data_IF_546607656384
#
_entry.id   IF_546607656384
#
_cell.length_a   1.000
_cell.length_b   1.000
_cell.length_c   1.000
_cell.angle_alpha   90.00
_cell.angle_beta   90.00
_cell.angle_gamma   90.00
#
_symmetry.space_group_name_H-M   'P 1'
#
loop_
_entity.id
_entity.type
_entity.pdbx_description
1 polymer ?
#
# COMPACT_ATOMS: atom_id res chain seq x y z
N UNK A 1 -14.16 11.98 -10.86
CA UNK A 1 -13.77 13.01 -9.52
C UNK A 1 -14.12 12.20 -8.69
N UNK A 2 -15.49 11.75 -8.68
CA UNK A 2 -15.25 10.88 -6.79
C UNK A 2 -14.57 9.74 -6.40
N UNK A 3 -13.84 8.93 -7.63
CA UNK A 3 -12.98 7.86 -7.38
C UNK A 3 -12.12 8.62 -6.63
N UNK A 4 -11.25 9.85 -7.17
CA UNK A 4 -10.00 10.13 -6.27
C UNK A 4 -10.23 10.33 -5.03
N UNK A 5 -12.19 10.50 -4.62
CA UNK A 5 -11.94 11.05 -3.57
C UNK A 5 -11.67 9.41 -2.98
N UNK A 6 -12.45 8.87 -3.02
CA UNK A 6 -12.49 7.64 -2.74
C UNK A 6 -11.57 7.07 -2.07
N UNK A 7 -10.15 6.98 -3.76
CA UNK A 7 -9.16 6.26 -2.94
C UNK A 7 -7.92 6.87 -2.06
N UNK A 8 -8.20 8.48 -1.82
CA UNK A 8 -7.63 8.98 -1.08
C UNK A 8 -8.33 8.83 0.53
N UNK A 9 -9.73 8.98 0.71
CA UNK A 9 -9.91 7.75 2.11
C UNK A 9 -9.53 7.19 2.25
N UNK A 10 -9.86 5.92 1.53
CA UNK A 10 -10.09 4.69 1.64
C UNK A 10 -8.29 4.29 1.79
N UNK A 11 -7.06 5.11 1.43
CA UNK A 11 -5.91 5.02 1.79
C UNK A 11 -5.40 5.65 3.22
N UNK A 12 -5.92 6.91 3.30
CA UNK A 12 -6.42 7.15 5.32
C UNK A 12 -6.91 6.13 6.06
N UNK A 13 -8.07 5.81 5.86
CA UNK A 13 -8.66 4.69 6.85
C UNK A 13 -7.66 3.73 7.12
N UNK A 14 -6.67 3.23 5.63
CA UNK A 14 -6.32 1.89 5.98
C UNK A 14 -4.86 2.37 6.58
N UNK A 15 -4.22 3.13 6.47
CA UNK A 15 -2.86 3.86 6.88
C UNK A 15 -3.02 3.93 8.10
N UNK A 16 -4.13 4.84 8.93
CA UNK A 16 -4.95 5.35 9.72
C UNK A 16 -5.02 4.10 10.67
N UNK A 17 -5.75 3.48 10.48
CA UNK A 17 -5.75 1.90 10.86
C UNK A 17 -4.65 1.34 11.49
N UNK A 18 -3.27 1.48 10.96
CA UNK A 18 -2.08 0.59 11.30
C UNK A 18 -1.57 2.01 12.35
N UNK A 19 -2.12 2.90 12.72
CA UNK A 19 -1.51 3.88 13.28
C UNK A 19 -1.99 3.89 14.65
N UNK A 20 -3.59 3.74 14.62
CA UNK A 20 -4.62 3.93 15.86
C UNK A 20 -4.47 2.67 16.12
N UNK A 21 -4.15 1.54 16.07
CA UNK A 21 -4.57 -0.26 16.17
C UNK A 21 -3.16 -0.85 16.98
N UNK A 22 -1.91 -0.46 16.09
CA UNK A 22 -0.96 -1.24 16.15
C UNK A 22 0.55 -0.51 16.27
N UNK A 23 0.83 0.78 17.00
CA UNK A 23 1.78 2.01 16.36
C UNK A 23 2.75 1.29 16.94
N UNK A 24 2.64 0.34 17.81
CA UNK A 24 4.43 -0.46 18.49
C UNK A 24 4.60 -1.12 17.27
N UNK A 25 4.06 -2.01 16.57
CA UNK A 25 4.61 -2.78 15.46
C UNK A 25 4.91 -1.88 14.11
N UNK A 26 4.34 -0.94 14.12
CA UNK A 26 5.01 0.13 13.17
C UNK A 26 6.60 0.34 13.49
N UNK A 27 6.90 0.72 14.21
CA UNK A 27 8.51 0.45 14.63
C UNK A 27 9.04 -0.65 14.38
N UNK A 28 8.67 -1.93 14.55
CA UNK A 28 9.64 -3.14 14.23
C UNK A 28 9.25 -3.28 12.68
N UNK A 29 8.38 -3.23 12.00
CA UNK A 29 8.45 -3.05 10.99
C UNK A 29 9.19 -2.21 9.91
N UNK A 30 9.61 -0.66 10.61
CA UNK A 30 10.17 0.51 9.91
C UNK A 30 11.85 0.23 9.86
N UNK A 31 11.88 -0.75 11.14
CA UNK A 31 13.52 -1.14 11.34
C UNK A 31 13.55 -2.95 10.70
N UNK A 32 12.78 -3.78 10.39
CA UNK A 32 12.61 -4.71 9.31
C UNK A 32 13.17 -4.04 8.57
N UNK A 33 12.07 -2.92 7.66
CA UNK A 33 12.64 -2.33 5.93
C UNK A 33 14.17 -1.83 5.90
N UNK A 34 14.32 -1.33 6.76
CA UNK A 34 15.67 -0.61 7.11
C UNK A 34 16.68 -1.44 6.95
N UNK A 35 16.77 -2.68 7.21
CA UNK A 35 18.03 -4.24 7.31
C UNK A 35 17.90 -4.24 6.28
N UNK A 36 16.87 -4.35 4.90
CA UNK A 36 16.39 -4.64 3.57
C UNK A 36 17.57 -3.82 2.95
N UNK A 37 18.52 -4.42 1.96
CA UNK A 37 19.37 -3.38 0.70
C UNK A 37 18.40 -2.71 -0.29
N UNK A 38 18.90 -1.15 -0.54
CA UNK A 38 17.84 -0.56 -1.14
C UNK A 38 17.48 -1.33 -2.81
N UNK A 39 18.23 -1.94 -3.40
CA UNK A 39 18.06 -2.45 -4.44
C UNK A 39 16.81 -3.54 -3.99
N UNK A 40 16.26 -4.14 -3.18
CA UNK A 40 15.31 -5.36 -2.48
C UNK A 40 14.04 -4.57 -2.51
N UNK A 41 14.45 -3.29 -1.64
CA UNK A 41 13.20 -2.52 -1.26
C UNK A 41 12.58 -1.46 -2.91
N UNK A 42 13.52 -1.17 -3.95
CA UNK A 42 12.90 -1.41 -4.94
C UNK A 42 12.13 -1.99 -5.96
N UNK A 43 12.61 -3.35 -5.51
CA UNK A 43 12.10 -4.36 -6.22
C UNK A 43 10.88 -4.69 -5.35
N UNK A 44 10.55 -4.74 -4.34
CA UNK A 44 9.40 -4.92 -3.43
C UNK A 44 8.78 -4.12 -4.12
N UNK A 45 8.63 -2.13 -4.19
CA UNK A 45 8.00 -1.39 -4.64
C UNK A 45 7.16 -1.30 -5.88
N UNK A 46 8.19 -1.75 -6.70
CA UNK A 46 8.34 -2.27 -8.31
C UNK A 46 6.78 -3.11 -8.41
N UNK A 47 7.00 -4.55 -7.56
CA UNK A 47 6.17 -5.51 -7.79
C UNK A 47 5.13 -5.13 -6.82
N UNK A 48 4.78 -4.17 -6.04
CA UNK A 48 3.68 -3.88 -5.25
C UNK A 48 2.65 -2.69 -6.50
N UNK A 49 3.88 -1.92 -7.46
CA UNK A 49 3.12 -1.08 -8.21
C UNK A 49 2.27 -1.75 -9.34
N UNK A 50 3.01 -2.67 -9.81
CA UNK A 50 3.29 -3.52 -11.00
C UNK A 50 1.44 -4.74 -10.42
N UNK A 51 1.49 -4.97 -9.22
CA UNK A 51 0.17 -6.02 -8.72
C UNK A 51 -1.12 -4.88 -8.51
N UNK A 52 -0.84 -3.84 -8.34
CA UNK A 52 -1.66 -2.85 -7.79
C UNK A 52 -3.00 -2.41 -9.03
N UNK A 53 -1.79 -1.90 -9.87
CA UNK A 53 -1.79 -1.72 -11.61
C UNK A 53 -3.10 -2.82 -12.00
N UNK A 54 -2.39 -4.04 -11.92
CA UNK A 54 -3.22 -5.23 -12.23
C UNK A 54 -4.51 -5.70 -11.51
N UNK A 55 -4.43 -5.35 -10.35
CA UNK A 55 -5.71 -5.60 -9.29
C UNK A 55 -6.35 -4.00 -9.84
N UNK A 56 -6.51 -3.18 -9.98
CA UNK A 56 -7.67 -2.24 -10.84
C UNK A 56 -7.51 -2.73 -11.72
N UNK A 57 -6.77 -2.52 -12.92
CA UNK A 57 -7.53 -3.25 -14.62
C UNK A 57 -8.37 -4.36 -14.12
N UNK A 58 -7.71 -5.55 -13.44
CA UNK A 58 -9.31 -6.49 -13.57
C UNK A 58 -10.61 -6.14 -12.98
N UNK A 59 -9.92 -5.53 -11.86
CA UNK A 59 -11.54 -5.06 -11.01
C UNK A 59 -12.41 -4.29 -12.05
N UNK A 60 -11.78 -3.61 -12.68
CA UNK A 60 -12.52 -2.76 -13.81
C UNK A 60 -12.84 -3.58 -14.99
N UNK A 61 -12.21 -4.13 -15.31
CA UNK A 61 -12.90 -5.26 -16.25
C UNK A 61 -13.32 -6.19 -15.77
N UNK A 62 -13.94 -6.55 -14.75
CA UNK A 62 -15.00 -7.17 -13.92
C UNK A 62 -16.10 -6.47 -14.17
N UNK A 63 -16.06 -5.35 -13.64
CA UNK A 63 -17.07 -4.23 -13.26
C UNK A 63 -17.96 -3.22 -14.70
N UNK A 64 -17.54 -3.62 -15.67
CA UNK A 64 -17.83 -3.54 -16.82
C UNK A 64 -18.33 -4.66 -17.59
#
# INVERSE_FOLDING_TARGET
MSFVVLAIGLVLVVEGLVFALAPSRLDEVVDLIRRIPPETRRLIGLAAVALGTALVWLAQSLAG
#
